data_IF_220529059880
#
_entry.id   IF_220529059880
#
_cell.length_a   1.000
_cell.length_b   1.000
_cell.length_c   1.000
_cell.angle_alpha   90.00
_cell.angle_beta   90.00
_cell.angle_gamma   90.00
#
_symmetry.space_group_name_H-M   'P 1'
#
loop_
_entity.id
_entity.type
_entity.pdbx_description
1 polymer ?
#
# COMPACT_ATOMS: atom_id res chain seq x y z
N UNK A 1 2.77 -12.68 6.81
CA UNK A 1 3.04 -11.92 5.72
C UNK A 1 1.27 -10.71 5.77
N UNK A 2 1.93 -9.79 6.13
CA UNK A 2 0.73 -8.19 6.35
C UNK A 2 -0.10 -8.37 5.40
N UNK A 3 -1.19 -8.75 5.85
CA UNK A 3 -2.74 -8.35 4.84
C UNK A 3 -3.01 -7.23 4.88
N UNK A 4 -2.10 -6.64 3.75
CA UNK A 4 -2.70 -5.07 3.29
C UNK A 4 -3.34 -5.18 2.35
N UNK A 5 -4.29 -3.98 2.17
CA UNK A 5 -5.32 -4.09 0.97
C UNK A 5 -4.68 -3.23 0.10
N UNK A 6 -3.58 -2.52 0.31
CA UNK A 6 -2.48 -1.99 -0.62
C UNK A 6 -2.29 -2.24 -1.91
N UNK A 7 -1.27 -3.80 -0.57
CA UNK A 7 -0.50 -4.64 -1.37
C UNK A 7 -1.42 -5.70 -1.88
N UNK A 8 -2.50 -5.94 -1.70
CA UNK A 8 -3.12 -6.81 -2.65
C UNK A 8 -3.61 -6.44 -3.56
N UNK A 9 -4.57 -4.63 -3.59
CA UNK A 9 -4.78 -4.01 -5.06
C UNK A 9 -3.09 -4.11 -5.82
N UNK A 10 -2.53 -3.64 -5.18
CA UNK A 10 -0.82 -3.50 -6.53
C UNK A 10 -0.34 -4.81 -6.44
N UNK A 11 -0.83 -5.85 -5.86
CA UNK A 11 -0.83 -6.90 -6.97
C UNK A 11 -1.58 -7.14 -8.15
N UNK A 12 -2.71 -7.29 -7.39
CA UNK A 12 -4.05 -7.28 -8.67
C UNK A 12 -3.09 -6.63 -9.85
N UNK A 13 -3.10 -5.46 -9.89
CA UNK A 13 -2.35 -4.58 -10.97
C UNK A 13 -1.21 -5.25 -11.28
N UNK A 14 -0.31 -5.31 -10.78
CA UNK A 14 0.71 -6.33 -11.13
C UNK A 14 0.20 -7.50 -12.50
N UNK A 15 -0.31 -8.11 -12.05
CA UNK A 15 -0.82 -9.54 -12.38
C UNK A 15 -2.23 -9.18 -13.74
N UNK A 16 -2.58 -7.83 -13.59
CA UNK A 16 -3.75 -7.63 -15.01
C UNK A 16 -2.39 -7.26 -15.88
N UNK A 17 -1.47 -6.08 -15.65
CA UNK A 17 -0.53 -5.35 -16.41
C UNK A 17 0.29 -6.62 -17.17
N UNK A 18 0.51 -7.60 -16.91
CA UNK A 18 1.07 -9.50 -17.50
C UNK A 18 0.20 -9.34 -18.10
N UNK A 19 -0.90 -9.41 -18.05
CA UNK A 19 -2.13 -10.29 -18.96
C UNK A 19 -2.74 -11.74 -18.27
N UNK A 20 -2.97 -11.38 -16.53
CA UNK A 20 -3.64 -12.48 -15.86
C UNK A 20 -4.62 -12.46 -15.76
N UNK A 21 -5.70 -13.50 -16.33
CA UNK A 21 -7.11 -13.35 -16.16
C UNK A 21 -7.55 -13.03 -14.48
N UNK A 22 -8.51 -12.10 -14.34
CA UNK A 22 -8.88 -11.39 -12.96
C UNK A 22 -9.64 -13.04 -11.70
N UNK A 23 -9.92 -13.91 -12.77
CA UNK A 23 -10.58 -15.39 -11.99
C UNK A 23 -8.93 -15.99 -11.34
N UNK A 24 -8.02 -16.00 -12.47
CA UNK A 24 -6.46 -16.28 -11.63
C UNK A 24 -6.22 -15.79 -10.89
N UNK A 25 -6.32 -14.52 -11.00
CA UNK A 25 -5.67 -13.23 -9.93
C UNK A 25 -6.55 -14.02 -8.51
N UNK A 26 -7.80 -13.73 -8.11
CA UNK A 26 -8.78 -13.71 -7.30
C UNK A 26 -8.06 -15.51 -6.52
N UNK A 27 -7.88 -16.75 -7.44
CA UNK A 27 -7.49 -18.12 -7.30
C UNK A 27 -6.09 -17.98 -6.49
N UNK A 28 -5.43 -16.75 -6.83
CA UNK A 28 -4.21 -17.04 -6.65
C UNK A 28 -3.97 -16.58 -5.07
N UNK A 29 -4.73 -15.51 -4.68
CA UNK A 29 -4.87 -14.44 -3.63
C UNK A 29 -5.33 -15.61 -2.43
N UNK A 30 -6.68 -15.97 -2.94
CA UNK A 30 -7.23 -17.25 -1.59
C UNK A 30 -6.00 -18.09 -1.88
N UNK A 31 -5.11 -18.33 -2.53
CA UNK A 31 -4.09 -19.59 -1.88
C UNK A 31 -3.66 -19.13 -1.02
N UNK A 32 -3.18 -18.07 -0.99
CA UNK A 32 -2.21 -17.24 -0.40
C UNK A 32 -2.72 -16.95 1.05
N UNK A 33 -4.00 -17.30 1.15
CA UNK A 33 -4.43 -17.80 2.63
C UNK A 33 -5.46 -15.72 2.99
N UNK A 34 -5.64 -14.92 1.49
CA UNK A 34 -6.54 -14.14 1.89
C UNK A 34 -7.78 -14.44 2.25
N UNK A 35 -8.49 -14.12 2.81
CA UNK A 35 -10.15 -14.59 2.73
C UNK A 35 -10.99 -13.32 1.59
N UNK A 36 -11.90 -14.32 1.05
CA UNK A 36 -12.52 -13.71 -0.42
C UNK A 36 -13.20 -12.65 -0.31
N UNK A 37 -13.69 -12.23 0.89
CA UNK A 37 -14.41 -10.91 1.05
C UNK A 37 -13.14 -9.67 0.86
N UNK A 38 -12.00 -9.90 1.37
CA UNK A 38 -11.28 -8.68 0.79
C UNK A 38 -10.70 -8.69 -0.35
N UNK A 39 -10.30 -10.42 -1.17
CA UNK A 39 -9.92 -10.62 -2.13
C UNK A 39 -10.98 -9.65 -3.12
N UNK A 40 -12.72 -10.03 -2.88
CA UNK A 40 -13.46 -9.62 -3.79
C UNK A 40 -13.57 -7.43 -3.65
N UNK A 41 -13.23 -7.33 -2.39
CA UNK A 41 -12.92 -6.10 -1.90
C UNK A 41 -11.63 -5.16 -2.97
N UNK A 42 -10.83 -6.02 -2.99
CA UNK A 42 -9.54 -5.55 -3.52
C UNK A 42 -9.42 -5.60 -5.18
N UNK A 43 -9.97 -6.27 -5.47
CA UNK A 43 -10.63 -6.26 -7.25
C UNK A 43 -11.46 -5.29 -7.92
N UNK A 44 -12.99 -4.98 -6.57
CA UNK A 44 -13.34 -4.13 -6.77
C UNK A 44 -12.93 -2.61 -7.29
N UNK A 45 -12.09 -2.53 -6.05
CA UNK A 45 -11.17 -1.49 -5.80
C UNK A 45 -10.40 -1.32 -7.14
N UNK A 46 -9.89 -2.07 -7.41
CA UNK A 46 -8.37 -2.19 -8.24
C UNK A 46 -9.08 -1.59 -10.12
N UNK A 47 -10.51 -2.25 -9.98
CA UNK A 47 -10.78 -2.29 -11.54
C UNK A 47 -11.66 -0.95 -11.75
N UNK A 48 -11.68 0.06 -10.54
CA UNK A 48 -11.63 1.57 -10.71
C UNK A 48 -10.52 2.54 -10.97
N UNK A 49 -9.07 1.66 -11.02
CA UNK A 49 -8.54 2.67 -10.64
C UNK A 49 -7.61 2.64 -12.40
N UNK A 50 -7.08 3.38 -12.82
CA UNK A 50 -6.42 3.31 -14.31
C UNK A 50 -5.22 3.45 -13.73
N UNK A 51 -3.91 2.57 -15.09
CA UNK A 51 -2.88 3.06 -14.61
C UNK A 51 -2.45 3.98 -15.19
N UNK A 52 -1.86 4.93 -14.25
CA UNK A 52 -1.40 6.11 -14.74
C UNK A 52 -0.65 6.44 -15.44
N UNK A 53 -0.17 6.87 -16.55
CA UNK A 53 1.12 7.11 -17.14
C UNK A 53 1.95 7.74 -16.25
N UNK A 54 3.19 7.02 -15.84
CA UNK A 54 4.45 8.01 -14.98
C UNK A 54 4.45 9.43 -14.97
N UNK A 55 3.89 9.55 -13.15
CA UNK A 55 4.48 11.19 -13.07
C UNK A 55 6.27 11.10 -13.04
N UNK A 56 6.45 12.10 -13.78
CA UNK A 56 8.02 12.30 -13.66
C UNK A 56 8.67 12.55 -12.48
N UNK A 57 7.94 13.05 -11.70
CA UNK A 57 8.18 13.36 -10.28
C UNK A 57 9.09 12.46 -9.86
N UNK A 58 10.67 13.31 -9.63
CA UNK A 58 11.43 12.43 -9.07
C UNK A 58 11.62 13.16 -7.50
N UNK A 59 11.21 12.44 -6.53
CA UNK A 59 12.23 12.96 -5.05
C UNK A 59 13.52 13.60 -5.12
N UNK A 60 13.26 14.58 -4.51
CA UNK A 60 14.55 15.88 -4.19
C UNK A 60 15.31 14.89 -3.30
N UNK A 61 16.43 15.11 -3.05
CA UNK A 61 17.92 15.15 -2.05
C UNK A 61 17.14 15.24 -0.44
N UNK A 62 16.67 16.13 -0.54
CA UNK A 62 15.65 16.30 0.93
C UNK A 62 14.75 15.05 1.05
N UNK A 63 13.06 15.07 0.39
CA UNK A 63 12.72 14.02 0.25
C UNK A 63 12.79 12.21 1.04
N UNK A 64 14.03 12.32 0.00
CA UNK A 64 14.93 10.83 0.31
C UNK A 64 15.22 10.56 1.56
N UNK A 65 15.66 11.81 2.26
CA UNK A 65 16.21 11.54 3.49
C UNK A 65 15.40 11.10 4.45
N UNK A 66 14.24 10.98 4.43
CA UNK A 66 13.34 10.83 4.98
C UNK A 66 12.07 9.30 4.86
N UNK A 67 13.04 8.76 3.91
CA UNK A 67 12.29 7.47 3.31
C UNK A 67 13.58 6.81 2.99
N UNK A 68 13.34 5.68 3.17
CA UNK A 68 14.04 4.24 3.06
C UNK A 68 13.83 4.09 2.08
N UNK A 69 14.74 3.56 1.35
CA UNK A 69 14.94 2.82 -0.80
C UNK A 69 13.75 2.21 -1.01
N UNK A 70 13.18 1.02 0.25
CA UNK A 70 12.35 0.45 0.22
C UNK A 70 10.81 1.09 -0.31
N UNK A 71 10.99 2.02 1.05
CA UNK A 71 9.51 2.85 1.27
C UNK A 71 9.28 3.92 0.07
N UNK A 72 10.15 4.42 -0.64
CA UNK A 72 10.45 5.18 -1.70
C UNK A 72 10.28 4.32 -3.15
N UNK A 73 10.77 3.12 -3.51
CA UNK A 73 10.36 2.21 -4.34
C UNK A 73 8.94 1.84 -4.47
N UNK A 74 8.21 1.66 -3.08
CA UNK A 74 7.41 1.06 -2.73
C UNK A 74 6.08 2.34 -3.05
N UNK A 75 6.22 3.56 -2.76
CA UNK A 75 5.36 4.83 -2.86
C UNK A 75 5.90 4.81 -4.73
N UNK A 76 6.92 5.17 -5.19
CA UNK A 76 6.66 5.34 -6.73
C UNK A 76 6.12 3.90 -7.37
N UNK A 77 5.70 2.86 -7.06
CA UNK A 77 4.90 1.85 -7.39
C UNK A 77 3.62 2.01 -7.32
N UNK A 78 3.24 2.76 -6.42
CA UNK A 78 1.56 2.98 -5.80
C UNK A 78 1.39 4.20 -6.79
N UNK A 79 2.04 5.09 -7.42
CA UNK A 79 2.13 5.94 -8.51
C UNK A 79 1.42 5.26 -9.80
N UNK A 80 3.08 4.64 -10.18
CA UNK A 80 3.17 4.10 -11.13
C UNK A 80 1.38 3.07 -11.65
N UNK A 81 0.89 2.03 -11.00
CA UNK A 81 -0.27 1.32 -10.65
C UNK A 81 -1.65 1.83 -10.79
N UNK A 82 -1.31 3.35 -10.62
CA UNK A 82 -2.94 4.19 -10.48
C UNK A 82 -3.45 4.26 -8.67
N UNK A 83 -2.87 3.96 -8.02
CA UNK A 83 -3.28 3.52 -6.58
C UNK A 83 -3.62 4.54 -5.60
N UNK A 84 -2.48 5.48 -5.76
CA UNK A 84 -2.40 7.13 -5.86
C UNK A 84 -2.33 7.85 -6.97
N UNK A 85 -3.20 8.54 -6.97
CA UNK A 85 -2.98 10.04 -7.66
C UNK A 85 -1.83 10.87 -7.43
N UNK A 86 -1.50 12.09 -8.28
CA UNK A 86 -0.40 12.64 -8.20
C UNK A 86 -0.54 13.51 -6.65
N UNK A 87 -2.11 13.98 -6.60
CA UNK A 87 -2.09 14.79 -5.41
C UNK A 87 -2.01 14.20 -4.34
N UNK A 88 -1.88 12.82 -4.18
CA UNK A 88 -2.03 11.95 -3.05
C UNK A 88 -0.83 11.57 -2.40
N UNK A 89 0.37 11.44 -3.78
CA UNK A 89 1.51 11.45 -3.82
C UNK A 89 2.32 12.64 -2.77
N UNK A 90 1.88 13.90 -2.99
CA UNK A 90 2.32 14.76 -3.33
C UNK A 90 1.93 14.59 -1.76
N UNK A 91 0.77 14.88 -0.96
CA UNK A 91 0.40 14.72 0.34
C UNK A 91 1.10 13.80 1.48
N UNK A 92 1.19 12.14 0.87
CA UNK A 92 1.97 11.33 1.46
C UNK A 92 3.90 12.07 1.89
N UNK A 93 4.05 12.78 0.75
CA UNK A 93 5.22 13.28 0.49
C UNK A 93 5.38 14.17 1.93
N UNK A 94 4.50 15.36 1.53
CA UNK A 94 4.34 16.57 2.43
C UNK A 94 4.09 16.25 4.40
N UNK A 95 3.42 14.81 4.47
CA UNK A 95 3.00 14.28 5.81
C UNK A 95 4.24 13.86 6.21
N UNK A 96 4.48 13.00 5.65
CA UNK A 96 6.22 12.24 5.46
C UNK A 96 7.46 13.28 6.44
N UNK A 97 7.72 14.24 5.24
CA UNK A 97 8.80 15.31 5.54
C UNK A 97 8.33 16.42 6.43
N UNK A 98 7.13 16.87 6.89
CA UNK A 98 6.80 17.66 7.95
C UNK A 98 6.29 17.05 9.49
N UNK A 99 6.41 15.56 9.33
CA UNK A 99 5.84 15.27 10.96
C UNK A 99 6.91 13.91 11.27
N UNK A 100 7.84 13.51 10.52
CA UNK A 100 8.25 12.18 10.69
C UNK A 100 9.15 12.93 11.18
N UNK A 101 9.82 12.25 12.39
CA UNK A 101 11.27 12.11 13.32
C UNK A 101 11.79 11.29 12.94
N UNK A 102 12.01 10.67 12.24
CA UNK A 102 12.75 9.44 11.93
C UNK A 102 12.36 8.90 10.60
N UNK A 103 13.69 8.09 9.39
CA UNK A 103 13.26 7.88 8.33
C UNK A 103 12.15 6.97 8.25
N UNK A 104 11.22 7.06 7.12
CA UNK A 104 10.44 6.27 7.57
C UNK A 104 10.40 4.86 6.43
N UNK A 105 9.79 3.87 6.88
CA UNK A 105 9.95 2.19 6.17
C UNK A 105 9.44 2.37 5.49
N UNK A 106 9.35 0.74 4.29
CA UNK A 106 8.05 0.93 4.16
C UNK A 106 6.77 0.01 4.39
N UNK A 107 7.13 -0.58 6.06
CA UNK A 107 5.84 -1.30 6.44
C UNK A 107 4.95 0.38 7.30
N UNK A 108 5.77 1.18 7.52
CA UNK A 108 5.24 2.52 8.28
C UNK A 108 4.24 3.30 7.00
N UNK A 109 4.85 3.43 6.02
CA UNK A 109 4.42 3.67 4.64
C UNK A 109 3.40 3.28 4.10
N UNK A 110 2.70 1.59 4.31
CA UNK A 110 2.03 0.90 3.99
C UNK A 110 0.85 1.45 5.12
N UNK A 111 1.07 1.61 6.63
CA UNK A 111 -0.06 2.03 7.26
C UNK A 111 -0.63 3.32 7.22
N UNK A 112 0.64 3.80 6.60
CA UNK A 112 -0.01 5.67 6.19
C UNK A 112 -0.80 5.84 5.06
N UNK A 113 -0.70 5.28 3.99
CA UNK A 113 -1.25 5.17 2.87
C UNK A 113 -2.48 3.88 3.03
N UNK A 114 -2.83 3.13 4.08
CA UNK A 114 -3.86 2.29 4.09
C UNK A 114 -5.04 3.45 4.83
N UNK A 115 -4.31 3.97 6.07
CA UNK A 115 -5.36 4.93 7.13
C UNK A 115 -5.74 5.88 5.96
N UNK A 116 -4.87 6.73 4.92
CA UNK A 116 -5.49 7.96 3.75
C UNK A 116 -6.42 6.91 2.98
N UNK A 117 -5.88 6.09 2.19
CA UNK A 117 -7.02 5.73 1.16
C UNK A 117 -8.43 4.74 1.78
N UNK A 118 -7.90 4.24 2.84
CA UNK A 118 -9.53 2.94 3.34
C UNK A 118 -10.03 3.82 4.53
N UNK A 119 -9.48 4.32 5.52
CA UNK A 119 -10.10 4.91 6.61
C UNK A 119 -9.69 3.76 7.06
N UNK A 120 -8.58 2.76 7.36
CA UNK A 120 -8.62 1.96 7.72
C UNK A 120 -7.97 2.38 9.05
N UNK A 121 -8.80 2.09 10.43
CA UNK A 121 -8.29 1.99 11.66
C UNK A 121 -6.99 1.57 12.09
N UNK A 122 -6.17 1.85 12.42
CA UNK A 122 -4.56 1.63 12.73
C UNK A 122 -4.26 0.41 13.68
N UNK A 123 -5.85 0.32 14.34
CA UNK A 123 -5.87 -0.66 14.94
C UNK A 123 -6.05 -2.52 14.48
N UNK A 124 -7.26 -2.30 13.52
CA UNK A 124 -7.47 -3.27 12.82
C UNK A 124 -6.14 -4.03 12.15
N UNK A 125 -4.89 -2.77 12.20
CA UNK A 125 -3.42 -3.44 11.21
C UNK A 125 -2.93 -4.28 12.46
N UNK A 126 -2.93 -5.50 12.60
CA UNK A 126 -2.02 -6.16 13.98
C UNK A 126 -0.66 -5.98 13.86
N UNK A 127 -0.10 -5.34 14.07
CA UNK A 127 1.18 -5.33 15.16
C UNK A 127 1.04 -6.72 16.00
N UNK A 128 2.01 -7.79 15.50
CA UNK A 128 1.70 -9.37 16.02
C UNK A 128 0.99 -8.97 17.21
N UNK A 129 0.03 -10.50 17.71
CA UNK A 129 0.24 -10.99 18.88
C UNK A 129 1.16 -11.26 19.81
N UNK A 130 1.39 -10.19 20.73
CA UNK A 130 1.94 -10.16 21.84
C UNK A 130 1.28 -9.21 22.84
N UNK A 131 0.29 -9.69 23.65
CA UNK A 131 0.71 -9.78 25.17
C UNK A 131 -0.85 -10.13 25.49
N UNK A 132 -0.77 -11.44 25.78
CA UNK A 132 -1.85 -12.24 26.68
C UNK A 132 -1.33 -12.62 27.77
N UNK A 133 -1.73 -11.98 28.85
CA UNK A 133 -1.55 -11.97 30.48
C UNK A 133 -0.13 -11.65 31.21
N UNK A 134 -0.95 -10.90 31.70
CA UNK A 134 -0.47 -10.32 33.54
C UNK A 134 -1.50 -9.53 33.71
N UNK A 135 -2.87 -10.19 34.65
CA UNK A 135 -3.20 -9.11 35.40
C UNK A 135 -2.63 -9.84 36.68
N UNK A 136 -2.34 -8.79 37.40
CA UNK A 136 -2.50 -8.98 39.00
C UNK A 136 -3.66 -8.51 39.74
#
# INVERSE_FOLDING_TARGET
>A
MNRNMVDMILYIKKMELKGIDPENIKNNLLMRGYNGHDVKKAIDRSSKLFINKMTERQLSPYEKAYLTDEAAKYLYQLVYYGILSKEQFESVIDDITNYSQHKVSKDELKLLVSIMLFNENPENLSLGDEFDGLTV
#
